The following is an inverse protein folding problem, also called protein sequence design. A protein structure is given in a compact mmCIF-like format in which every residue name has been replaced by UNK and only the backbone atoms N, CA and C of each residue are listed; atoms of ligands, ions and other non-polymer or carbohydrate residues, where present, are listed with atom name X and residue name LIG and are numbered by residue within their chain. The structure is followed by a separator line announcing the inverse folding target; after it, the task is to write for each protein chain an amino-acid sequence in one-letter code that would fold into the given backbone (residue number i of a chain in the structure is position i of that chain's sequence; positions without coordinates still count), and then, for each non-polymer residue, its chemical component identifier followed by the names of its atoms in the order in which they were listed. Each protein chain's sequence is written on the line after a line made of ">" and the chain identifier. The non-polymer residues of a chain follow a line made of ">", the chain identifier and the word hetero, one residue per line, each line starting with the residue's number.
data_IF_821480315401
#
_entry.id   IF_821480315401
#
_cell.length_a   1.000
_cell.length_b   1.000
_cell.length_c   1.000
_cell.angle_alpha   90.00
_cell.angle_beta   90.00
_cell.angle_gamma   90.00
#
_symmetry.space_group_name_H-M   'P 1'
#
loop_
_entity.id
_entity.type
_entity.pdbx_description
1 polymer ?
#
# COMPACT_ATOMS: atom_id res chain seq x y z
N UNK A 1 -12.70 -6.39 3.78
CA UNK A 1 -13.57 -6.59 5.46
C UNK A 1 -12.62 -5.65 6.00
N UNK A 2 -10.91 -6.47 5.81
CA UNK A 2 -9.97 -5.57 6.55
C UNK A 2 -9.37 -4.44 6.58
N UNK A 3 -9.92 -3.63 5.42
CA UNK A 3 -9.88 -2.40 4.70
C UNK A 3 -10.91 -1.45 5.85
N UNK A 4 -12.26 -2.03 6.16
CA UNK A 4 -12.74 -1.25 7.36
C UNK A 4 -13.25 -2.23 8.18
N UNK A 5 -11.77 -3.30 9.07
CA UNK A 5 -12.10 -3.98 10.14
C UNK A 5 -12.44 -2.58 11.14
N UNK A 6 -13.45 -3.11 12.14
CA UNK A 6 -14.26 -3.44 13.42
C UNK A 6 -15.35 -1.71 12.86
N UNK A 7 -15.89 -2.04 11.61
CA UNK A 7 -16.91 -1.51 11.25
C UNK A 7 -18.01 -2.55 10.10
N UNK A 8 -19.25 -2.07 10.93
CA UNK A 8 -19.88 -3.13 9.56
C UNK A 8 -19.84 -2.58 8.60
N UNK A 9 -20.08 -3.60 7.12
CA UNK A 9 -20.31 -3.43 5.87
C UNK A 9 -21.18 -4.28 5.49
N UNK A 10 -22.13 -3.08 4.27
CA UNK A 10 -23.65 -4.13 3.61
C UNK A 10 -23.43 -5.19 2.99
N UNK A 11 -24.46 -5.91 2.69
CA UNK A 11 -24.07 -7.13 1.96
C UNK A 11 -23.46 -6.77 0.48
N UNK A 12 -24.34 -5.58 0.42
CA UNK A 12 -24.19 -5.21 -1.53
C UNK A 12 -22.91 -4.94 -1.45
N UNK A 13 -22.68 -3.93 -0.76
CA UNK A 13 -21.10 -3.47 -0.43
C UNK A 13 -19.70 -4.57 -0.57
N UNK A 14 -20.12 -6.08 -0.15
CA UNK A 14 -19.45 -6.75 0.24
C UNK A 14 -19.25 -7.49 -1.14
N UNK A 15 -20.57 -7.25 -1.80
CA UNK A 15 -20.67 -8.35 -3.51
C UNK A 15 -19.90 -7.48 -4.05
N UNK A 16 -20.47 -5.98 -4.23
CA UNK A 16 -19.64 -5.13 -5.62
C UNK A 16 -17.94 -5.24 -4.95
N UNK A 17 -17.35 -5.19 -3.90
CA UNK A 17 -15.94 -4.80 -3.87
C UNK A 17 -15.72 -6.59 -4.35
N UNK A 18 -16.30 -7.43 -4.16
CA UNK A 18 -15.58 -8.78 -4.13
C UNK A 18 -15.95 -9.26 -5.88
N UNK A 19 -16.87 -8.48 -6.59
CA UNK A 19 -17.20 -8.92 -7.70
C UNK A 19 -16.95 -7.93 -8.99
N UNK A 20 -17.35 -6.44 -8.46
CA UNK A 20 -17.15 -5.24 -9.15
C UNK A 20 -18.25 -5.28 -10.45
N UNK A 21 -18.32 -5.20 -11.59
CA UNK A 21 -19.41 -5.01 -12.37
C UNK A 21 -20.21 -6.52 -12.86
N UNK A 22 -19.17 -7.43 -12.22
CA UNK A 22 -19.52 -8.92 -12.55
C UNK A 22 -19.67 -9.65 -11.56
N UNK A 23 -21.07 -9.29 -11.14
CA UNK A 23 -21.45 -10.43 -9.76
C UNK A 23 -21.95 -11.99 -10.62
N UNK A 24 -21.85 -13.24 -9.55
CA UNK A 24 -22.96 -14.04 -10.48
C UNK A 24 -24.01 -13.68 -9.75
N UNK A 25 -24.86 -14.81 -10.50
CA UNK A 25 -26.37 -14.94 -10.28
C UNK A 25 -26.84 -15.00 -9.30
N UNK A 26 -26.34 -15.60 -8.45
CA UNK A 26 -26.64 -15.70 -7.02
C UNK A 26 -25.46 -14.94 -5.80
N UNK A 27 -25.24 -13.83 -5.94
CA UNK A 27 -23.63 -13.54 -5.74
C UNK A 27 -24.07 -13.35 -3.60
N UNK A 28 -25.51 -13.05 -2.94
CA UNK A 28 -25.78 -13.43 -1.81
C UNK A 28 -25.31 -14.80 -1.65
N UNK A 29 -25.51 -15.77 -2.37
CA UNK A 29 -25.41 -17.23 -1.84
C UNK A 29 -24.09 -18.17 -2.01
N UNK A 30 -23.19 -17.00 -3.11
CA UNK A 30 -21.89 -17.29 -3.33
C UNK A 30 -20.87 -16.46 -1.82
N UNK A 31 -21.29 -15.20 -1.33
CA UNK A 31 -20.97 -14.46 -0.07
C UNK A 31 -21.09 -14.60 0.95
N UNK A 32 -22.28 -15.76 1.11
CA UNK A 32 -22.56 -16.78 2.51
C UNK A 32 -21.34 -17.84 2.69
N UNK A 33 -21.33 -18.45 0.85
CA UNK A 33 -20.10 -19.66 1.21
C UNK A 33 -18.63 -19.51 1.39
N UNK A 34 -18.18 -18.01 1.00
CA UNK A 34 -17.56 -17.57 0.98
C UNK A 34 -16.70 -16.97 2.72
N UNK A 35 -18.02 -16.26 3.47
CA UNK A 35 -17.64 -15.96 4.99
C UNK A 35 -17.63 -17.29 6.07
N UNK A 36 -18.78 -18.39 5.59
CA UNK A 36 -18.59 -19.82 6.38
C UNK A 36 -17.37 -20.07 5.76
N UNK A 37 -16.58 -20.32 4.86
CA UNK A 37 -15.52 -20.67 4.48
C UNK A 37 -13.94 -19.81 5.12
N UNK A 38 -14.26 -18.56 5.20
CA UNK A 38 -13.31 -17.76 6.27
C UNK A 38 -13.38 -18.05 7.72
N UNK A 39 -14.80 -18.16 8.22
CA UNK A 39 -14.84 -18.75 9.80
C UNK A 39 -14.13 -20.22 10.02
N UNK A 40 -14.47 -21.06 8.66
CA UNK A 40 -13.97 -22.17 9.19
C UNK A 40 -12.03 -22.31 9.39
N UNK A 41 -11.54 -21.66 9.06
CA UNK A 41 -10.29 -21.26 8.77
C UNK A 41 -9.50 -20.70 10.62
N UNK A 42 -10.57 -20.77 11.25
CA UNK A 42 -9.87 -20.60 12.71
C UNK A 42 -10.04 -21.95 13.44
N UNK A 43 -8.74 -22.42 13.04
CA UNK A 43 -8.54 -23.68 13.60
C UNK A 43 -8.58 -24.41 15.05
N UNK A 44 -7.77 -22.91 15.25
CA UNK A 44 -7.17 -22.93 16.94
C UNK A 44 -7.92 -22.15 17.73
N UNK A 45 -7.84 -22.37 19.18
CA UNK A 45 -8.13 -21.38 19.99
C UNK A 45 -7.74 -19.88 20.11
N UNK A 46 -6.51 -19.85 19.50
CA UNK A 46 -5.56 -18.62 19.47
C UNK A 46 -6.39 -17.54 18.11
N UNK A 47 -6.46 -18.63 17.03
CA UNK A 47 -7.12 -17.64 15.94
C UNK A 47 -8.41 -17.27 15.76
N UNK A 48 -9.18 -18.15 16.92
CA UNK A 48 -10.98 -17.75 17.38
C UNK A 48 -10.98 -16.57 18.16
N UNK A 49 -9.83 -16.29 18.97
CA UNK A 49 -9.55 -15.06 19.57
C UNK A 49 -9.21 -13.75 18.75
N UNK A 50 -8.39 -14.25 17.72
CA UNK A 50 -7.72 -13.04 17.26
C UNK A 50 -8.83 -12.50 16.26
N UNK A 51 -9.18 -13.01 15.27
CA UNK A 51 -10.75 -12.58 14.83
C UNK A 51 -12.30 -13.16 14.70
N UNK A 52 -12.77 -12.38 14.81
CA UNK A 52 -14.28 -12.80 14.22
C UNK A 52 -14.84 -12.05 12.97
N UNK A 53 -15.98 -12.67 12.63
CA UNK A 53 -16.78 -11.77 10.83
C UNK A 53 -18.25 -12.09 11.82
N UNK A 54 -19.02 -11.48 12.12
CA UNK A 54 -19.88 -11.28 12.71
C UNK A 54 -21.40 -11.02 12.08
N UNK A 55 -22.55 -11.45 12.01
CA UNK A 55 -23.55 -10.75 11.33
C UNK A 55 -24.10 -9.92 11.76
N UNK A 56 -24.91 -8.82 11.55
CA UNK A 56 -24.99 -7.78 11.92
C UNK A 56 -26.29 -7.36 11.61
N UNK A 57 -27.53 -6.30 12.00
CA UNK A 57 -28.24 -5.98 11.20
C UNK A 57 -28.27 -4.79 9.94
N UNK A 58 -26.90 -4.50 10.12
CA UNK A 58 -25.88 -3.47 9.20
C UNK A 58 -25.29 -4.32 7.99
N UNK A 59 -25.11 -5.48 8.30
CA UNK A 59 -24.48 -6.31 7.42
C UNK A 59 -23.43 -6.86 7.95
N UNK A 60 -21.99 -7.61 7.31
CA UNK A 60 -21.25 -8.44 8.51
C UNK A 60 -19.95 -7.05 8.78
N UNK A 61 -19.51 -7.19 9.95
CA UNK A 61 -18.49 -7.14 10.49
C UNK A 61 -17.75 -7.81 10.83
N UNK A 62 -16.19 -7.51 10.31
CA UNK A 62 -14.68 -8.06 10.80
C UNK A 62 -14.36 -7.22 11.98
N UNK A 63 -14.52 -8.60 13.34
CA UNK A 63 -13.84 -8.45 14.84
C UNK A 63 -12.75 -8.66 14.35
N UNK A 64 -11.35 -7.48 14.75
CA UNK A 64 -10.27 -7.78 15.05
C UNK A 64 -9.47 -7.13 15.80
N UNK A 65 -8.16 -7.15 16.57
CA UNK A 65 -7.40 -6.37 17.11
C UNK A 65 -6.88 -5.49 15.91
N UNK A 66 -6.60 -4.14 15.71
CA UNK A 66 -6.48 -3.36 15.00
C UNK A 66 -4.75 -3.12 14.80
N UNK A 67 -3.93 -3.64 15.80
CA UNK A 67 -2.74 -4.19 15.62
C UNK A 67 -2.34 -5.36 15.07
N UNK A 68 -3.22 -6.05 14.58
CA UNK A 68 -2.78 -7.16 13.38
C UNK A 68 -3.06 -6.83 12.06
N UNK A 69 -3.41 -5.61 11.86
CA UNK A 69 -4.03 -5.11 10.20
C UNK A 69 -2.74 -3.85 9.87
N UNK A 70 -1.86 -4.90 8.92
CA UNK A 70 -0.49 -3.71 8.66
C UNK A 70 -1.02 -2.41 8.16
N UNK A 71 -2.44 -1.75 7.88
CA UNK A 71 -2.89 -0.69 7.38
C UNK A 71 -3.27 -0.08 8.39
N UNK A 72 -3.51 -0.48 9.30
CA UNK A 72 -4.51 0.38 10.51
C UNK A 72 -3.31 0.93 11.69
N UNK A 73 -2.27 -0.10 11.47
CA UNK A 73 -1.22 -0.28 12.31
C UNK A 73 -0.48 1.76 11.53
N UNK A 74 -0.31 1.42 10.36
CA UNK A 74 0.17 2.76 9.53
C UNK A 74 -0.37 3.30 9.67
N UNK A 75 -1.94 3.59 9.50
CA UNK A 75 -1.91 5.01 10.07
C UNK A 75 -2.01 5.41 11.41
N UNK A 76 -1.80 4.53 11.91
CA UNK A 76 -2.47 5.21 13.86
C UNK A 76 -0.75 5.31 13.83
N UNK A 77 0.09 5.05 13.57
CA UNK A 77 1.46 5.35 13.14
C UNK A 77 2.11 6.36 12.95
N UNK A 78 1.16 6.90 11.78
CA UNK A 78 1.15 8.36 10.87
C UNK A 78 0.70 9.33 11.57
N UNK A 79 -0.90 8.82 12.45
CA UNK A 79 -1.33 10.09 13.26
C UNK A 79 -0.72 10.09 14.61
N UNK A 80 -0.05 9.20 15.48
CA UNK A 80 0.99 9.37 16.35
C UNK A 80 1.90 10.67 15.66
N UNK A 81 2.70 9.99 14.78
CA UNK A 81 4.09 10.84 14.36
C UNK A 81 3.25 12.18 13.86
N UNK A 82 2.36 12.72 13.49
CA UNK A 82 1.52 14.21 12.89
C UNK A 82 1.61 14.81 14.78
N UNK A 83 1.21 14.35 15.60
CA UNK A 83 1.12 14.75 17.21
C UNK A 83 2.25 14.71 18.21
N UNK A 84 3.12 14.20 17.64
CA UNK A 84 4.06 14.10 19.02
C UNK A 84 5.38 14.85 18.91
N UNK A 85 6.49 14.67 19.31
CA UNK A 85 7.54 15.87 19.27
C UNK A 85 8.38 15.35 18.06
N UNK A 86 9.08 16.19 17.25
CA UNK A 86 10.17 15.84 15.92
C UNK A 86 10.75 14.36 16.05
N UNK A 87 11.14 14.02 17.25
CA UNK A 87 12.13 13.03 18.20
C UNK A 87 11.36 11.66 17.61
N UNK A 88 9.98 11.96 18.50
CA UNK A 88 9.29 10.80 18.34
C UNK A 88 8.44 10.70 16.77
N UNK A 89 8.30 11.62 16.86
CA UNK A 89 8.14 11.51 15.21
C UNK A 89 8.53 10.75 14.01
N UNK A 90 9.97 11.03 14.40
CA UNK A 90 10.85 10.52 13.21
C UNK A 90 10.50 8.71 13.64
N UNK A 91 10.99 8.27 14.36
CA UNK A 91 10.62 7.29 14.80
C UNK A 91 9.30 6.16 14.92
N UNK A 92 8.41 7.09 14.68
CA UNK A 92 6.80 6.30 14.03
C UNK A 92 6.97 6.37 12.88
N UNK A 93 7.10 7.38 11.67
CA UNK A 93 7.20 7.36 10.15
C UNK A 93 7.73 6.31 9.77
N UNK A 94 8.94 5.95 10.85
CA UNK A 94 9.99 5.13 9.84
C UNK A 94 9.17 3.22 10.39
N UNK A 95 8.66 3.64 11.43
CA UNK A 95 7.40 2.10 11.91
C UNK A 95 6.28 2.02 10.67
N UNK A 96 6.01 3.56 10.24
CA UNK A 96 4.74 3.28 9.69
C UNK A 96 5.38 2.40 8.10
N UNK A 97 6.63 3.36 7.65
CA UNK A 97 7.28 2.91 6.23
C UNK A 97 7.32 1.41 6.35
N UNK A 98 8.22 0.97 7.62
CA UNK A 98 8.08 -0.26 7.44
C UNK A 98 7.20 -1.55 7.08
N UNK A 99 5.98 -0.89 7.45
CA UNK A 99 4.39 -1.84 7.25
C UNK A 99 4.33 -2.08 5.73
N UNK A 100 4.63 -1.06 5.01
CA UNK A 100 4.77 -1.46 3.14
C UNK A 100 5.75 -2.43 2.85
N UNK A 101 5.21 -3.82 2.69
CA UNK A 101 5.69 -4.45 1.92
C UNK A 101 5.91 -5.11 -0.10
N UNK A 102 5.45 -3.96 -0.03
CA UNK A 102 5.13 -3.93 -1.84
C UNK A 102 4.07 -3.42 -1.96
N UNK A 103 3.37 -4.20 -3.31
CA UNK A 103 2.07 -3.46 -3.59
C UNK A 103 0.87 -4.19 -2.80
N UNK A 104 -0.18 -2.82 -2.24
CA UNK A 104 -0.96 -3.29 -1.52
C UNK A 104 -1.65 -4.43 -2.28
N UNK A 105 -2.19 -5.67 -1.33
CA UNK A 105 -3.16 -6.57 -1.88
C UNK A 105 -2.54 -7.33 -3.10
N UNK A 106 -1.71 -7.35 -3.30
CA UNK A 106 -0.68 -8.47 -4.25
C UNK A 106 -1.08 -9.18 -4.09
N UNK A 107 -1.45 -9.78 -5.90
CA UNK A 107 -2.27 -11.43 -6.09
C UNK A 107 -4.19 -11.21 -6.29
N UNK A 108 -4.70 -10.00 -5.95
CA UNK A 108 -6.10 -9.40 -5.95
C UNK A 108 -6.19 -8.87 -7.13
N UNK A 109 -7.25 -9.35 -7.37
CA UNK A 109 -7.75 -8.49 -9.08
C UNK A 109 -9.34 -8.24 -8.55
N UNK A 110 -9.73 -6.97 -8.69
CA UNK A 110 -11.23 -6.31 -8.76
C UNK A 110 -10.88 -4.29 -8.78
N UNK A 111 -11.65 -4.52 -9.47
CA UNK A 111 -11.69 -2.98 -10.57
C UNK A 111 -11.99 -2.00 -8.80
N UNK A 112 -12.11 -2.05 -8.01
CA UNK A 112 -12.68 -1.60 -6.14
C UNK A 112 -11.05 -1.59 -5.68
N UNK A 113 -10.49 -2.99 -5.90
CA UNK A 113 -9.07 -2.78 -5.31
C UNK A 113 -8.16 -2.04 -5.77
N UNK A 114 -8.25 -2.10 -7.54
CA UNK A 114 -7.63 -1.57 -8.43
C UNK A 114 -7.30 0.14 -8.23
N UNK A 115 -9.29 0.60 -8.29
CA UNK A 115 -9.28 2.29 -7.37
C UNK A 115 -8.41 2.61 -5.78
N UNK A 116 -8.44 1.29 -5.01
CA UNK A 116 -8.39 1.82 -3.53
C UNK A 116 -6.94 1.52 -3.57
N UNK A 117 -5.69 0.48 -4.73
CA UNK A 117 -5.12 0.76 -5.00
C UNK A 117 -4.08 2.09 -4.81
N UNK A 118 -4.34 3.15 -5.74
CA UNK A 118 -4.20 3.92 -6.14
C UNK A 118 -4.30 5.39 -4.87
N UNK A 119 -5.30 4.95 -4.32
CA UNK A 119 -5.57 5.71 -2.93
C UNK A 119 -4.39 5.35 -1.84
N UNK A 120 -4.09 4.10 -1.41
CA UNK A 120 -2.92 3.50 -0.44
C UNK A 120 -1.61 4.33 -1.08
N UNK A 121 -1.26 4.01 -2.90
CA UNK A 121 -0.13 4.48 -3.55
C UNK A 121 -0.01 6.24 -2.65
N UNK A 122 -0.74 6.80 -3.09
CA UNK A 122 -1.12 8.17 -2.64
C UNK A 122 -1.15 8.52 -1.23
N UNK A 123 -1.40 7.74 -0.34
CA UNK A 123 -1.36 7.91 1.28
C UNK A 123 0.13 7.37 1.62
N UNK A 124 0.84 6.45 0.76
CA UNK A 124 2.02 5.99 1.15
C UNK A 124 3.47 7.30 0.91
N UNK A 125 2.64 8.09 -0.61
CA UNK A 125 3.59 8.78 -1.10
C UNK A 125 3.75 10.48 0.00
N UNK A 126 2.22 10.73 0.16
CA UNK A 126 2.17 11.73 1.29
C UNK A 126 3.19 11.43 2.78
N UNK A 127 3.21 10.39 3.15
CA UNK A 127 3.73 9.92 4.48
C UNK A 127 4.95 9.93 4.15
N UNK A 128 5.64 9.32 3.22
CA UNK A 128 7.08 9.82 2.74
C UNK A 128 7.69 11.36 2.71
N UNK A 129 6.77 11.95 2.07
CA UNK A 129 6.85 13.37 1.98
C UNK A 129 7.07 13.88 2.97
N UNK A 130 5.92 14.00 4.24
CA UNK A 130 6.10 14.13 5.27
C UNK A 130 7.40 13.78 6.40
N UNK A 131 7.53 12.67 6.13
CA UNK A 131 8.74 12.05 6.50
C UNK A 131 10.51 12.76 6.06
N UNK A 132 10.46 13.02 4.93
CA UNK A 132 11.49 13.41 4.35
C UNK A 132 11.36 15.14 4.93
N UNK A 133 10.16 16.00 4.82
CA UNK A 133 10.02 16.95 5.43
C UNK A 133 10.57 17.28 7.06
N UNK A 134 10.27 16.11 7.64
CA UNK A 134 11.26 16.29 9.25
C UNK A 134 12.39 16.11 8.53
N UNK A 135 13.27 15.26 8.25
CA UNK A 135 14.82 15.09 8.27
C UNK A 135 15.35 16.73 7.58
N UNK A 136 14.48 17.04 6.47
CA UNK A 136 15.47 18.26 6.02
C UNK A 136 15.18 19.42 7.37
N UNK A 137 14.38 19.40 8.31
CA UNK A 137 14.15 20.09 9.24
C UNK A 137 14.99 20.60 10.33
N UNK A 138 15.33 19.08 10.56
CA UNK A 138 15.99 18.52 11.37
C UNK A 138 17.86 18.85 10.92
N UNK A 139 17.98 18.64 10.02
CA UNK A 139 19.47 18.80 8.67
C UNK A 139 19.49 20.45 9.03
N UNK A 140 18.59 21.34 8.92
CA UNK A 140 18.44 22.81 8.81
C UNK A 140 18.57 23.63 10.30
N UNK A 141 18.01 22.51 11.08
CA UNK A 141 18.47 23.36 12.85
C UNK A 141 19.33 22.48 13.70
N UNK A 142 20.11 22.04 13.12
CA UNK A 142 21.14 20.89 13.66
C UNK A 142 22.12 22.39 14.70
N UNK A 143 22.74 21.31 15.35
CA UNK A 143 23.26 22.62 16.29
C UNK A 143 24.46 23.45 16.06
N UNK A 144 24.37 24.62 16.13
CA UNK A 144 25.05 25.55 15.52
C UNK A 144 26.77 25.26 16.27
N UNK A 145 27.13 23.93 15.88
CA UNK A 145 28.04 23.61 16.24
C UNK A 145 29.20 23.80 14.68
N UNK A 146 29.93 24.93 14.75
CA UNK A 146 31.31 25.06 13.91
C UNK A 146 32.35 23.81 13.96
N UNK A 147 31.66 22.26 12.97
CA UNK A 147 32.33 21.52 12.81
C UNK A 147 32.04 20.94 11.30
N UNK A 148 33.35 21.54 10.66
CA UNK A 148 34.05 20.43 9.49
C UNK A 148 32.96 19.65 9.14
N UNK A 149 32.86 19.60 7.88
CA UNK A 149 32.24 18.72 6.02
C UNK A 149 33.45 17.86 6.72
N UNK A 150 32.48 16.16 6.31
CA UNK A 150 33.04 14.88 6.39
C UNK A 150 32.64 14.78 4.66
N UNK A 151 33.37 14.50 4.05
CA UNK A 151 33.79 14.21 2.80
C UNK A 151 32.14 13.73 2.07
N UNK A 152 31.80 14.35 0.92
CA UNK A 152 31.03 13.65 0.18
C UNK A 152 30.62 11.89 -0.28
N UNK A 153 29.84 11.78 0.44
CA UNK A 153 29.23 9.70 0.13
C UNK A 153 28.96 10.01 -1.61
N UNK A 154 30.29 9.81 -2.47
CA UNK A 154 29.88 9.45 -3.54
C UNK A 154 29.17 7.88 -3.61
N UNK A 155 27.61 8.22 -4.28
CA UNK A 155 26.92 7.27 -4.58
C UNK A 155 27.07 6.54 -6.04
N UNK A 156 27.87 5.61 -6.25
CA UNK A 156 28.43 5.15 -8.03
C UNK A 156 26.70 5.39 -8.38
N UNK A 157 26.76 5.93 -9.84
CA UNK A 157 25.87 6.23 -10.63
C UNK A 157 26.20 4.49 -11.42
N UNK A 158 24.98 3.75 -11.49
CA UNK A 158 25.47 2.49 -12.00
C UNK A 158 25.23 2.54 -13.38
N UNK A 159 26.22 1.80 -13.89
CA UNK A 159 26.43 2.01 -15.55
C UNK A 159 25.62 2.09 -16.24
N UNK A 160 25.30 2.60 -17.16
CA UNK A 160 24.25 2.42 -18.63
C UNK A 160 24.40 0.68 -19.05
N UNK A 161 23.39 0.10 -18.87
CA UNK A 161 23.59 -1.37 -19.60
C UNK A 161 23.76 -1.22 -20.69
N UNK A 162 25.11 -2.00 -21.54
CA UNK A 162 25.11 -2.40 -22.61
C UNK A 162 24.13 -2.55 -23.75
N UNK A 163 24.56 -1.99 -25.11
CA UNK A 163 23.12 -2.25 -26.12
C UNK A 163 22.81 -3.62 -26.18
N UNK A 164 21.60 -3.81 -26.38
CA UNK A 164 21.07 -5.57 -26.74
C UNK A 164 21.61 -5.74 -28.10
N UNK A 165 21.59 -7.39 -27.69
CA UNK A 165 22.27 -7.98 -28.59
C UNK A 165 21.75 -8.54 -30.20
N UNK A 166 20.97 -7.77 -30.95
CA UNK A 166 19.90 -7.56 -31.52
C UNK A 166 20.07 -6.48 -32.83
N UNK A 167 20.55 -6.57 -34.11
CA UNK A 167 21.39 -5.84 -35.10
C UNK A 167 19.57 -4.79 -35.16
N UNK A 168 19.90 -3.34 -34.75
CA UNK A 168 19.24 -2.53 -35.28
C UNK A 168 18.74 -1.92 -36.73
N UNK A 169 17.64 -2.37 -37.40
CA UNK A 169 17.31 -2.48 -38.12
C UNK A 169 16.64 -1.24 -38.84
N UNK A 170 17.74 0.20 -38.27
CA UNK A 170 17.30 1.27 -39.08
C UNK A 170 17.70 1.43 -40.34
N UNK A 171 16.51 1.19 -41.18
CA UNK A 171 16.25 1.33 -42.87
C UNK A 171 16.41 2.59 -43.35
N UNK A 172 17.19 2.68 -44.22
CA UNK A 172 17.57 3.94 -44.91
C UNK A 172 16.74 3.95 -45.55
N UNK A 173 15.61 4.75 -45.42
CA UNK A 173 15.02 5.59 -46.99
C UNK A 173 15.47 6.30 -47.14
N UNK A 174 16.10 5.98 -48.52
CA UNK A 174 16.86 7.15 -49.09
C UNK A 174 15.66 7.73 -50.47
N UNK A 175 15.60 9.16 -50.57
CA UNK A 175 14.84 9.49 -51.52
C UNK A 175 14.89 9.38 -53.04
N UNK A 176 14.17 9.13 -53.67
CA UNK A 176 14.77 9.26 -55.25
C UNK A 176 14.59 10.62 -55.78
N UNK A 177 15.88 11.29 -56.30
CA UNK A 177 15.62 12.35 -56.83
C UNK A 177 15.26 12.22 -58.27
N UNK A 178 14.62 13.17 -58.83
CA UNK A 178 14.04 13.25 -60.41
C UNK A 178 15.06 13.64 -61.60
N UNK A 179 15.13 12.98 -62.60
CA UNK A 179 15.19 13.45 -64.49
C UNK A 179 16.71 12.64 -64.53
N UNK A 180 16.53 11.87 -65.50
CA UNK A 180 16.22 13.01 -66.86
C UNK A 180 15.49 11.73 -68.24
#
# INVERSE_FOLDING_TARGET
>A
MLIDVNRPLPLDTLVERAWGATPPRQASAALYSYISRLRALRVTPYEQEAWDIVRTPAGYLLRTDETRVDLVRFRSEVDQARTGTPEEAKGRYEQALALWRGRPFAGLKSDWLDGYRLTLDAEHLGVRLEYNELLLDEGRHGPSSETSMPSAVTMPVPAKPGPPPWPSTAGKAGPPRHTA
#
